data_IF_528201303823
#
_entry.id   IF_528201303823
#
_cell.length_a   1.000
_cell.length_b   1.000
_cell.length_c   1.000
_cell.angle_alpha   90.00
_cell.angle_beta   90.00
_cell.angle_gamma   90.00
#
_symmetry.space_group_name_H-M   'P 1'
#
loop_
_entity.id
_entity.type
_entity.pdbx_description
1 polymer ?
#
# COMPACT_ATOMS: atom_id res chain seq x y z
N UNK A 1 8.31 -3.59 -55.75
CA UNK A 1 7.48 -5.09 -55.29
C UNK A 1 5.91 -4.42 -54.80
N UNK A 2 5.31 -4.83 -55.50
CA UNK A 2 4.30 -4.44 -55.39
C UNK A 2 3.02 -5.55 -55.00
N UNK A 3 2.30 -5.67 -54.03
CA UNK A 3 1.49 -7.00 -53.58
C UNK A 3 0.37 -7.01 -54.85
N UNK A 4 0.20 -7.68 -55.68
CA UNK A 4 -0.88 -8.08 -56.45
C UNK A 4 -1.81 -8.54 -55.88
N UNK A 5 -2.77 -7.88 -54.85
CA UNK A 5 -3.89 -8.48 -54.42
C UNK A 5 -5.19 -9.17 -55.55
N UNK A 6 -5.15 -10.60 -55.26
CA UNK A 6 -5.58 -11.13 -56.32
C UNK A 6 -7.69 -11.05 -55.95
N UNK A 7 -8.04 -11.06 -57.43
CA UNK A 7 -9.89 -11.12 -57.74
C UNK A 7 -10.24 -11.92 -56.60
N UNK A 8 -9.60 -13.08 -56.27
CA UNK A 8 -9.78 -14.03 -55.31
C UNK A 8 -9.78 -14.23 -53.95
N UNK A 9 -8.72 -12.93 -53.61
CA UNK A 9 -8.62 -12.84 -52.09
C UNK A 9 -10.07 -11.73 -51.86
N UNK A 10 -10.62 -10.60 -52.89
CA UNK A 10 -11.56 -9.73 -52.73
C UNK A 10 -12.95 -10.45 -52.56
N UNK A 11 -13.12 -11.47 -53.56
CA UNK A 11 -14.29 -12.38 -52.99
C UNK A 11 -14.26 -13.26 -52.06
N UNK A 12 -13.31 -13.62 -51.34
CA UNK A 12 -13.05 -14.28 -50.07
C UNK A 12 -13.50 -13.25 -49.19
N UNK A 13 -12.86 -12.15 -48.69
CA UNK A 13 -13.18 -11.52 -47.76
C UNK A 13 -14.80 -10.85 -48.02
N UNK A 14 -15.66 -10.76 -49.15
CA UNK A 14 -16.58 -10.47 -49.31
C UNK A 14 -17.80 -11.70 -48.91
N UNK A 15 -17.51 -12.77 -49.34
CA UNK A 15 -17.90 -13.79 -48.43
C UNK A 15 -18.31 -14.37 -46.98
N UNK A 16 -16.36 -14.21 -46.34
CA UNK A 16 -16.48 -14.03 -44.62
C UNK A 16 -17.04 -12.86 -44.30
N UNK A 17 -17.68 -11.90 -44.67
CA UNK A 17 -18.49 -10.38 -44.13
C UNK A 17 -19.51 -10.30 -43.95
N UNK A 18 -20.29 -11.47 -45.66
CA UNK A 18 -21.55 -11.93 -45.73
C UNK A 18 -22.27 -13.00 -44.83
N UNK A 19 -21.08 -14.15 -44.40
CA UNK A 19 -21.07 -14.63 -43.58
C UNK A 19 -21.22 -14.12 -41.90
N UNK A 20 -20.32 -13.25 -41.71
CA UNK A 20 -20.43 -12.69 -40.44
C UNK A 20 -21.76 -11.77 -39.99
N UNK A 21 -22.19 -11.47 -41.27
CA UNK A 21 -23.46 -10.33 -41.20
C UNK A 21 -24.78 -11.23 -41.10
N UNK A 22 -24.20 -12.84 -41.48
CA UNK A 22 -25.41 -13.81 -41.14
C UNK A 22 -25.71 -13.80 -39.81
N UNK A 23 -24.73 -13.46 -39.16
CA UNK A 23 -24.60 -14.03 -37.48
C UNK A 23 -25.67 -13.03 -36.58
N UNK A 24 -26.34 -14.03 -36.48
CA UNK A 24 -27.48 -12.75 -35.26
C UNK A 24 -26.62 -12.14 -34.11
N UNK A 25 -27.17 -10.68 -34.24
CA UNK A 25 -26.39 -9.30 -33.19
C UNK A 25 -26.22 -9.60 -32.03
N UNK A 26 -27.16 -10.39 -31.47
CA UNK A 26 -26.66 -11.08 -29.72
C UNK A 26 -25.52 -11.72 -29.57
N UNK A 27 -24.71 -12.48 -30.72
CA UNK A 27 -23.37 -12.98 -30.10
C UNK A 27 -22.44 -11.99 -30.29
N UNK A 28 -22.45 -11.36 -31.24
CA UNK A 28 -21.78 -10.26 -31.03
C UNK A 28 -21.58 -8.90 -30.25
N UNK A 29 -22.98 -8.86 -29.40
CA UNK A 29 -23.18 -8.12 -27.94
C UNK A 29 -22.54 -9.02 -27.05
N UNK A 30 -22.89 -10.20 -27.14
CA UNK A 30 -22.39 -11.64 -25.66
C UNK A 30 -20.70 -11.52 -25.84
N UNK A 31 -20.20 -12.02 -26.99
CA UNK A 31 -18.62 -11.71 -27.38
C UNK A 31 -18.06 -10.11 -27.33
N UNK A 32 -18.84 -8.98 -27.16
CA UNK A 32 -17.92 -7.67 -26.53
C UNK A 32 -18.41 -7.74 -25.48
N UNK A 33 -19.13 -8.32 -24.64
CA UNK A 33 -19.62 -8.11 -23.35
C UNK A 33 -18.12 -8.98 -22.86
N UNK A 34 -17.95 -10.51 -22.88
CA UNK A 34 -17.52 -11.19 -22.53
C UNK A 34 -15.92 -10.68 -22.89
N UNK A 35 -15.83 -10.03 -23.68
CA UNK A 35 -14.37 -9.63 -23.77
C UNK A 35 -14.16 -8.36 -23.54
N UNK A 36 -14.69 -7.68 -22.91
CA UNK A 36 -15.34 -6.58 -21.67
C UNK A 36 -14.76 -7.05 -20.91
N UNK A 37 -15.75 -7.87 -19.63
CA UNK A 37 -15.36 -8.60 -18.72
C UNK A 37 -14.37 -9.03 -18.41
N UNK A 38 -13.72 -9.66 -19.28
CA UNK A 38 -12.24 -10.10 -19.48
C UNK A 38 -11.39 -9.05 -19.01
N UNK A 39 -11.30 -7.68 -20.27
CA UNK A 39 -10.37 -7.20 -19.79
C UNK A 39 -10.40 -6.40 -18.32
N UNK A 40 -11.81 -6.41 -18.18
CA UNK A 40 -11.94 -5.73 -16.85
C UNK A 40 -11.85 -6.49 -15.50
N UNK A 41 -11.53 -7.50 -15.32
CA UNK A 41 -10.99 -8.72 -14.44
C UNK A 41 -9.67 -8.60 -14.27
N UNK A 42 -8.94 -9.05 -15.45
CA UNK A 42 -7.86 -8.64 -15.75
C UNK A 42 -6.84 -7.02 -15.27
N UNK A 43 -7.72 -5.72 -15.81
CA UNK A 43 -7.30 -4.51 -15.02
C UNK A 43 -7.96 -4.09 -13.99
N UNK A 44 -8.65 -4.89 -13.03
CA UNK A 44 -8.74 -4.64 -11.61
C UNK A 44 -8.25 -5.82 -11.20
N UNK A 45 -6.94 -6.78 -11.65
CA UNK A 45 -6.06 -7.50 -10.96
C UNK A 45 -7.41 -8.38 -9.96
N UNK A 46 -8.35 -8.84 -10.26
CA UNK A 46 -9.34 -9.83 -9.48
C UNK A 46 -8.71 -11.26 -9.78
N UNK A 47 -8.52 -11.30 -8.17
CA UNK A 47 -7.91 -13.35 -7.88
C UNK A 47 -8.81 -13.91 -7.58
N UNK A 48 -10.38 -13.55 -7.55
CA UNK A 48 -11.31 -14.42 -7.00
C UNK A 48 -11.40 -15.59 -7.61
N UNK A 49 -11.89 -15.42 -8.97
CA UNK A 49 -12.00 -16.56 -9.68
C UNK A 49 -10.99 -17.85 -9.52
N UNK A 50 -9.92 -17.43 -10.04
CA UNK A 50 -8.72 -18.28 -9.42
C UNK A 50 -8.46 -18.62 -8.27
N UNK A 51 -8.74 -18.13 -7.22
CA UNK A 51 -9.25 -18.28 -5.92
C UNK A 51 -10.67 -19.12 -5.59
N UNK A 52 -10.96 -19.46 -5.73
CA UNK A 52 -12.44 -19.91 -5.93
C UNK A 52 -12.17 -21.21 -6.49
N UNK A 53 -11.57 -21.50 -7.60
CA UNK A 53 -11.11 -22.83 -8.51
C UNK A 53 -9.98 -23.39 -7.36
N UNK A 54 -9.18 -22.51 -6.63
CA UNK A 54 -8.02 -23.58 -5.70
C UNK A 54 -9.11 -23.30 -4.86
N UNK A 55 -9.81 -23.20 -4.25
CA UNK A 55 -10.78 -23.53 -2.79
C UNK A 55 -10.31 -22.47 -2.08
N UNK A 56 -9.73 -21.38 -2.13
CA UNK A 56 -9.67 -20.16 -1.40
C UNK A 56 -8.17 -20.75 -0.31
N UNK A 57 -7.68 -21.48 -0.98
CA UNK A 57 -6.40 -22.32 0.18
C UNK A 57 -5.22 -21.06 0.31
N UNK A 58 -4.91 -20.16 -0.41
CA UNK A 58 -3.98 -19.08 -0.11
C UNK A 58 -3.03 -19.55 -1.00
N UNK A 59 -2.22 -18.31 -1.06
CA UNK A 59 -0.84 -18.66 -1.86
C UNK A 59 0.66 -18.42 -0.55
N UNK A 60 1.41 -19.38 -0.95
CA UNK A 60 2.71 -19.39 -0.11
C UNK A 60 3.15 -18.06 0.00
N UNK A 61 3.43 -17.69 1.17
CA UNK A 61 4.87 -16.59 0.90
C UNK A 61 5.83 -16.38 0.43
N UNK A 62 5.69 -15.91 -0.50
CA UNK A 62 7.58 -15.95 -0.89
C UNK A 62 8.45 -14.75 -0.67
N UNK A 63 9.26 -15.35 0.49
CA UNK A 63 10.36 -14.07 1.22
C UNK A 63 11.65 -13.78 -0.10
N UNK A 64 11.97 -12.92 -0.29
CA UNK A 64 13.33 -12.33 -0.97
C UNK A 64 14.24 -11.80 0.01
N UNK A 65 15.24 -12.62 0.28
CA UNK A 65 16.26 -12.32 1.29
C UNK A 65 18.02 -12.53 1.05
N UNK A 66 18.67 -12.16 1.51
CA UNK A 66 20.05 -12.47 1.11
C UNK A 66 20.32 -13.79 1.92
N UNK A 67 21.08 -15.13 1.85
CA UNK A 67 21.31 -15.90 2.60
C UNK A 67 22.48 -15.64 4.06
N UNK A 68 23.12 -14.68 3.43
CA UNK A 68 23.72 -14.54 4.32
C UNK A 68 23.35 -13.40 5.23
N UNK A 69 22.25 -13.17 5.80
CA UNK A 69 21.91 -12.60 6.39
C UNK A 69 21.31 -13.00 7.46
N UNK A 70 22.52 -12.21 8.65
CA UNK A 70 22.02 -12.77 10.33
C UNK A 70 20.55 -12.37 10.90
N UNK A 71 20.21 -11.37 10.26
CA UNK A 71 18.45 -11.21 10.56
C UNK A 71 17.94 -12.34 10.09
N UNK A 72 17.95 -13.01 8.77
CA UNK A 72 16.91 -13.56 8.65
C UNK A 72 16.83 -14.76 9.83
N UNK A 73 18.09 -15.49 9.75
CA UNK A 73 18.62 -16.64 10.97
C UNK A 73 17.98 -16.45 12.08
N UNK A 74 18.45 -14.91 12.58
CA UNK A 74 18.12 -14.81 13.74
C UNK A 74 16.24 -14.19 14.01
N UNK A 75 15.24 -13.61 13.24
CA UNK A 75 14.35 -13.34 13.21
C UNK A 75 12.86 -14.06 12.39
N UNK A 76 13.13 -14.12 10.97
CA UNK A 76 12.58 -14.07 9.92
C UNK A 76 12.55 -15.80 10.10
N UNK A 77 13.32 -16.65 10.01
CA UNK A 77 13.52 -18.07 9.83
C UNK A 77 12.61 -18.36 11.66
N UNK A 78 12.45 -17.92 12.54
CA UNK A 78 11.78 -18.50 13.53
C UNK A 78 10.10 -17.79 13.53
N UNK A 79 10.33 -16.77 13.03
CA UNK A 79 8.53 -16.27 12.51
C UNK A 79 7.73 -17.50 11.40
N UNK A 80 7.05 -18.16 12.10
CA UNK A 80 5.88 -18.70 11.84
C UNK A 80 4.83 -18.46 10.79
N UNK A 81 4.54 -17.07 11.07
CA UNK A 81 3.85 -16.23 10.42
C UNK A 81 4.00 -15.62 9.03
N UNK A 82 5.32 -15.79 8.78
CA UNK A 82 5.86 -15.14 7.31
C UNK A 82 5.84 -16.61 6.62
N UNK A 83 5.94 -18.08 6.99
CA UNK A 83 6.14 -18.98 6.33
C UNK A 83 4.95 -19.85 5.72
N UNK A 84 3.88 -19.25 6.86
CA UNK A 84 2.25 -19.21 6.45
C UNK A 84 1.79 -19.25 4.85
N UNK A 85 0.63 -19.41 4.61
CA UNK A 85 -0.01 -19.03 3.95
C UNK A 85 -0.87 -17.95 4.10
N UNK A 86 -0.92 -17.06 3.06
CA UNK A 86 -1.46 -16.05 2.60
C UNK A 86 -2.26 -16.10 1.96
N UNK A 87 -4.01 -15.60 2.54
CA UNK A 87 -5.07 -15.64 1.65
C UNK A 87 -6.13 -14.45 1.59
N UNK A 88 -6.02 -13.84 0.65
CA UNK A 88 -6.87 -12.28 0.22
C UNK A 88 -8.18 -12.70 0.80
N UNK A 89 -9.09 -11.25 1.88
CA UNK A 89 -10.32 -11.45 1.83
C UNK A 89 -10.93 -11.42 0.56
N UNK A 90 -11.67 -12.96 0.47
CA UNK A 90 -12.56 -13.35 -0.32
C UNK A 90 -13.28 -12.57 -1.64
N UNK A 91 -13.84 -10.90 -0.60
CA UNK A 91 -14.81 -10.04 -1.38
C UNK A 91 -13.76 -9.04 -1.81
N UNK A 92 -12.03 -9.11 -1.31
CA UNK A 92 -11.33 -7.84 -1.19
C UNK A 92 -10.10 -8.27 -1.95
N UNK A 93 -10.16 -9.17 -3.09
CA UNK A 93 -9.25 -10.04 -4.02
C UNK A 93 -9.00 -8.89 -5.13
N UNK A 94 -8.58 -7.74 -4.85
CA UNK A 94 -7.86 -6.82 -5.88
C UNK A 94 -7.29 -6.20 -4.69
N UNK A 95 -5.91 -5.89 -5.04
CA UNK A 95 -5.10 -4.73 -4.49
C UNK A 95 -5.96 -3.36 -4.60
N UNK A 96 -6.60 -3.21 -5.49
CA UNK A 96 -7.60 -1.72 -6.03
C UNK A 96 -8.38 -1.62 -4.94
N UNK A 97 -9.06 -2.65 -4.61
CA UNK A 97 -10.29 -3.01 -3.74
C UNK A 97 -9.84 -2.77 -2.13
N UNK A 98 -8.44 -3.37 -2.31
CA UNK A 98 -7.95 -2.66 -0.45
C UNK A 98 -8.01 -1.63 -0.22
N UNK A 99 -7.01 -1.32 -1.05
CA UNK A 99 -6.70 0.36 -1.14
C UNK A 99 -8.34 1.26 -1.15
N UNK A 100 -8.91 1.37 -2.15
CA UNK A 100 -10.10 1.66 -2.08
C UNK A 100 -11.04 1.65 -0.59
N UNK A 101 -11.07 0.06 -0.24
CA UNK A 101 -11.98 0.35 1.17
C UNK A 101 -11.48 0.98 2.45
N UNK A 102 -10.25 0.85 2.31
CA UNK A 102 -9.57 1.50 3.54
C UNK A 102 -9.78 2.93 3.63
N UNK A 103 -9.58 3.85 2.40
CA UNK A 103 -9.89 4.52 2.05
C UNK A 103 -11.13 5.29 2.62
N UNK A 104 -12.26 4.71 1.95
CA UNK A 104 -13.54 5.05 2.22
C UNK A 104 -14.28 4.65 3.12
N UNK A 105 -14.46 3.40 3.76
CA UNK A 105 -15.09 2.97 4.39
C UNK A 105 -14.16 2.50 6.27
N UNK A 106 -12.93 2.77 5.67
CA UNK A 106 -11.64 2.40 7.03
C UNK A 106 -12.47 3.08 8.50
N UNK A 107 -12.80 4.07 8.55
CA UNK A 107 -13.17 5.23 10.02
C UNK A 107 -12.40 4.68 10.77
N UNK A 108 -11.42 5.52 10.69
CA UNK A 108 -9.83 6.01 11.49
C UNK A 108 -10.30 6.24 12.72
N UNK A 109 -9.67 5.20 14.31
CA UNK A 109 -9.83 5.89 15.24
C UNK A 109 -9.47 7.40 15.51
N UNK A 110 -10.20 8.02 16.34
CA UNK A 110 -9.50 8.89 16.47
C UNK A 110 -8.69 9.41 17.50
N UNK A 111 -7.98 10.07 18.17
CA UNK A 111 -6.51 10.13 18.74
C UNK A 111 -5.47 11.48 18.22
N UNK A 112 -4.83 11.62 19.16
CA UNK A 112 -3.64 12.74 18.91
C UNK A 112 -2.63 12.09 18.93
N UNK A 113 -1.42 11.70 17.98
CA UNK A 113 0.21 12.00 18.62
C UNK A 113 0.64 12.66 19.02
N UNK A 114 1.66 12.25 19.71
CA UNK A 114 2.59 13.38 20.45
C UNK A 114 3.47 13.86 19.63
N UNK A 115 3.78 14.38 18.77
CA UNK A 115 5.08 14.94 17.50
C UNK A 115 6.30 15.48 17.88
N UNK A 116 7.38 14.58 17.71
CA UNK A 116 9.00 14.83 18.37
C UNK A 116 9.51 15.35 16.78
N UNK A 117 10.02 16.76 17.01
CA UNK A 117 10.80 16.61 15.85
C UNK A 117 12.21 16.52 15.93
N UNK A 118 12.71 15.55 15.24
CA UNK A 118 14.81 15.18 15.26
C UNK A 118 15.08 15.81 14.08
N UNK A 119 16.17 17.16 14.11
CA UNK A 119 16.76 17.71 13.31
C UNK A 119 18.03 16.49 13.60
N UNK A 120 18.49 15.99 11.74
CA UNK A 120 19.57 15.14 11.79
C UNK A 120 20.81 15.99 11.48
N UNK A 121 21.83 15.53 11.73
CA UNK A 121 23.12 16.64 11.44
C UNK A 121 23.56 16.66 10.05
N UNK A 122 22.50 16.22 9.01
CA UNK A 122 22.82 17.11 7.26
C UNK A 122 21.57 18.61 7.54
N UNK A 123 20.86 18.47 8.56
CA UNK A 123 20.03 19.59 8.04
C UNK A 123 18.69 18.84 8.42
N UNK A 124 18.41 17.84 7.90
CA UNK A 124 16.84 17.51 7.55
C UNK A 124 16.06 17.30 8.60
N UNK A 125 14.99 17.31 8.57
CA UNK A 125 13.73 17.65 9.94
C UNK A 125 13.39 16.04 9.49
N UNK A 126 12.92 15.31 11.25
CA UNK A 126 12.10 14.12 10.66
C UNK A 126 11.34 14.19 11.95
N UNK A 127 10.10 13.98 11.41
CA UNK A 127 9.00 13.65 13.17
C UNK A 127 8.57 12.63 13.31
N UNK A 128 8.61 12.36 14.53
CA UNK A 128 8.74 11.06 15.01
C UNK A 128 6.93 11.22 16.01
N UNK A 129 6.03 10.35 15.42
CA UNK A 129 4.80 10.67 16.05
C UNK A 129 4.13 9.37 16.92
N UNK A 130 4.47 9.79 18.19
CA UNK A 130 4.03 9.16 19.33
C UNK A 130 2.82 8.56 20.04
N UNK A 131 2.57 7.53 20.20
CA UNK A 131 0.85 6.82 20.99
C UNK A 131 1.70 5.94 21.96
N UNK A 132 1.52 6.51 22.92
CA UNK A 132 1.49 5.20 24.04
C UNK A 132 0.28 4.46 24.90
N UNK A 133 0.32 3.44 25.34
CA UNK A 133 -0.92 2.58 25.58
C UNK A 133 -1.56 3.55 26.65
N UNK A 134 -1.18 4.08 27.52
CA UNK A 134 -1.33 5.18 28.57
C UNK A 134 -2.40 6.26 27.94
N UNK A 135 -2.54 6.65 26.45
CA UNK A 135 -3.06 7.28 25.90
C UNK A 135 -4.09 7.08 25.47
N UNK A 136 -4.07 5.63 24.94
CA UNK A 136 -5.65 4.88 24.47
C UNK A 136 -6.43 4.60 25.91
N UNK A 137 -5.72 3.79 27.32
CA UNK A 137 -6.44 3.21 28.23
C UNK A 137 -6.98 4.34 29.53
N UNK A 138 -7.36 6.13 28.42
CA UNK A 138 -7.42 7.16 29.08
C UNK A 138 -6.70 7.81 30.71
N UNK A 139 -5.62 6.98 30.70
CA UNK A 139 -4.76 7.80 31.33
C UNK A 139 -4.99 9.08 31.52
N UNK A 140 -4.13 9.91 32.57
CA UNK A 140 -4.22 10.85 32.12
C UNK A 140 -2.70 11.48 31.58
N UNK A 141 -3.14 12.54 30.29
CA UNK A 141 -2.36 13.00 29.00
C UNK A 141 -1.54 13.62 29.38
N UNK A 142 -0.46 12.99 30.58
CA UNK A 142 1.24 13.48 30.61
C UNK A 142 2.13 13.83 29.29
N UNK A 143 1.99 15.42 29.56
CA UNK A 143 2.83 16.03 28.30
C UNK A 143 4.02 15.62 29.04
N UNK A 144 5.22 14.80 29.00
CA UNK A 144 5.97 14.49 29.28
C UNK A 144 6.44 13.30 30.38
N UNK A 145 5.99 12.10 29.88
CA UNK A 145 6.41 10.88 29.83
C UNK A 145 7.75 10.70 29.18
N UNK A 146 8.61 10.64 29.67
CA UNK A 146 9.63 10.04 28.99
C UNK A 146 9.99 8.81 29.20
N UNK A 147 10.09 8.36 28.32
CA UNK A 147 10.06 5.86 28.89
C UNK A 147 10.95 5.70 29.43
N UNK A 148 10.81 5.46 30.60
CA UNK A 148 11.62 4.83 31.65
C UNK A 148 12.09 3.90 31.35
N UNK A 149 14.08 3.69 31.47
CA UNK A 149 14.61 2.57 30.54
C UNK A 149 14.33 1.39 31.18
N UNK A 150 13.89 1.46 32.27
CA UNK A 150 13.39 0.07 33.05
C UNK A 150 12.10 0.05 32.73
N UNK A 151 11.19 0.43 31.69
CA UNK A 151 10.11 -0.18 31.32
C UNK A 151 9.81 -0.75 30.36
N UNK A 152 9.14 -2.32 31.11
CA UNK A 152 9.48 -3.41 30.17
C UNK A 152 7.90 -3.22 28.93
N UNK A 153 7.47 -2.57 28.76
CA UNK A 153 6.54 -2.36 27.84
C UNK A 153 7.18 -2.11 26.49
N UNK A 154 7.24 -3.23 25.11
CA UNK A 154 7.28 -3.06 24.50
C UNK A 154 6.94 -1.89 23.55
N UNK A 155 8.24 -1.23 22.56
CA UNK A 155 8.48 -0.40 21.89
C UNK A 155 7.96 -1.16 20.18
N UNK A 156 7.24 -0.16 19.64
CA UNK A 156 6.89 -0.40 18.21
C UNK A 156 7.48 0.89 17.48
N UNK A 157 8.37 0.04 16.27
CA UNK A 157 8.69 1.36 15.09
C UNK A 157 7.73 1.28 14.10
N UNK A 158 6.95 1.96 13.40
CA UNK A 158 6.24 1.75 12.40
C UNK A 158 6.84 2.68 11.06
N UNK A 159 7.50 2.01 10.19
CA UNK A 159 8.00 3.07 9.10
C UNK A 159 6.60 3.08 8.08
N UNK A 160 6.20 3.89 7.83
CA UNK A 160 4.96 4.16 6.89
C UNK A 160 6.00 3.89 5.11
N UNK A 161 4.95 3.88 4.26
CA UNK A 161 5.69 3.62 2.69
C UNK A 161 5.66 4.71 2.26
N UNK A 162 6.71 4.81 1.06
CA UNK A 162 7.07 6.00 0.02
C UNK A 162 6.25 7.48 -0.09
N UNK A 163 5.21 7.13 0.35
CA UNK A 163 3.56 8.16 -0.04
C UNK A 163 2.84 8.18 1.37
N UNK A 164 3.32 7.41 2.43
CA UNK A 164 2.20 8.09 3.62
C UNK A 164 2.53 8.20 4.90
N UNK A 165 2.07 8.91 5.61
CA UNK A 165 2.48 9.45 6.53
C UNK A 165 1.45 8.97 7.44
N UNK A 166 2.04 9.84 8.98
CA UNK A 166 1.23 8.53 10.45
C UNK A 166 -0.58 9.06 10.09
N UNK A 167 -0.93 10.22 9.63
CA UNK A 167 -2.35 10.44 9.48
C UNK A 167 -3.56 9.54 8.78
N UNK A 168 -2.59 8.85 8.00
CA UNK A 168 -3.39 7.45 6.93
C UNK A 168 -3.66 6.76 7.45
N UNK A 169 -5.35 6.48 7.37
CA UNK A 169 -6.32 5.29 7.67
C UNK A 169 -5.74 4.08 8.53
N UNK A 170 -4.53 3.38 7.59
CA UNK A 170 -4.40 2.53 8.01
C UNK A 170 -3.19 2.38 9.06
N UNK A 171 -2.64 3.28 9.27
CA UNK A 171 -1.58 3.58 9.99
C UNK A 171 -2.42 3.77 11.69
N UNK A 172 -3.54 4.84 11.87
CA UNK A 172 -4.45 4.89 13.02
C UNK A 172 -4.48 3.50 13.07
N UNK A 173 -5.61 2.50 12.34
CA UNK A 173 -5.94 1.59 13.27
C UNK A 173 -4.62 0.63 13.32
N UNK A 174 -3.36 0.60 12.80
CA UNK A 174 -2.73 0.05 13.06
C UNK A 174 -1.88 -0.01 14.40
N UNK A 175 -1.48 1.63 14.81
CA UNK A 175 -0.85 2.21 15.89
C UNK A 175 -1.75 1.95 17.17
N UNK A 176 -2.95 2.55 17.09
CA UNK A 176 -4.48 1.99 17.78
C UNK A 176 -4.65 0.59 18.44
N UNK A 177 -4.37 0.16 17.33
CA UNK A 177 -4.27 -2.13 17.77
C UNK A 177 -3.28 -2.56 18.48
N UNK A 178 -2.05 -1.64 18.15
CA UNK A 178 -0.96 -2.15 19.30
C UNK A 178 -0.85 -1.31 20.94
N UNK A 179 -1.19 -0.19 20.64
CA UNK A 179 -1.22 0.30 21.54
C UNK A 179 -2.68 -0.01 22.55
N UNK A 180 -4.19 -0.35 22.41
CA UNK A 180 -4.67 -0.87 22.84
C UNK A 180 -4.44 -2.47 23.25
N UNK A 181 -3.05 -3.26 22.71
CA UNK A 181 -2.58 -4.40 23.31
C UNK A 181 -1.59 -3.97 24.78
N UNK A 182 -1.28 -2.83 24.67
CA UNK A 182 -0.11 -2.01 25.93
C UNK A 182 0.82 -1.74 25.43
N UNK A 183 1.09 -1.43 24.31
CA UNK A 183 2.47 -1.49 23.48
C UNK A 183 2.50 -0.07 23.24
N UNK A 184 3.72 0.76 23.59
CA UNK A 184 4.16 1.88 22.93
C UNK A 184 4.75 2.06 21.54
N UNK A 185 3.92 2.91 21.07
CA UNK A 185 4.09 2.64 19.21
C UNK A 185 4.99 4.32 18.74
N UNK A 186 5.76 4.05 17.74
CA UNK A 186 6.23 5.57 17.07
C UNK A 186 6.41 5.16 15.93
N UNK A 187 5.73 6.13 15.14
CA UNK A 187 5.63 6.36 13.93
C UNK A 187 6.78 7.10 12.83
N UNK A 188 7.84 7.04 12.26
CA UNK A 188 8.76 7.80 12.02
C UNK A 188 8.05 8.09 10.39
N UNK A 189 7.46 9.59 10.41
CA UNK A 189 7.26 10.23 8.94
C UNK A 189 8.59 10.79 7.96
N UNK A 190 8.37 10.49 7.03
CA UNK A 190 9.80 10.43 6.24
C UNK A 190 9.59 12.59 5.42
N UNK A 191 10.87 13.44 5.54
CA UNK A 191 11.18 14.58 5.41
C UNK A 191 9.74 15.01 4.17
N UNK A 192 9.53 16.13 4.25
CA UNK A 192 8.42 16.59 3.55
C UNK A 192 7.37 16.08 3.54
N UNK A 193 6.66 15.30 4.37
CA UNK A 193 5.59 14.54 4.20
C UNK A 193 4.92 14.52 6.09
N UNK A 194 3.51 14.47 6.25
CA UNK A 194 2.71 15.03 7.53
C UNK A 194 2.72 15.96 8.21
N UNK A 195 3.16 17.26 7.04
CA UNK A 195 2.98 18.59 7.95
C UNK A 195 4.75 18.75 8.46
N UNK A 196 5.78 18.42 8.37
CA UNK A 196 7.07 18.74 8.45
C UNK A 196 7.49 19.83 7.06
N UNK A 197 7.72 21.01 7.93
CA UNK A 197 8.26 21.76 7.07
C UNK A 197 9.42 21.35 6.15
N UNK A 198 9.72 21.78 4.63
CA UNK A 198 10.63 21.20 3.58
C UNK A 198 11.98 22.22 4.06
N UNK A 199 12.76 21.81 4.92
CA UNK A 199 13.86 21.99 5.09
C UNK A 199 14.64 22.12 3.80
N UNK A 200 14.46 22.57 2.97
CA UNK A 200 15.58 23.04 2.03
C UNK A 200 16.51 23.55 2.51
N UNK A 201 17.96 23.03 2.54
CA UNK A 201 19.17 23.37 2.72
C UNK A 201 19.29 24.58 2.68
N UNK A 202 20.26 25.62 3.86
CA UNK A 202 20.15 26.87 4.09
C UNK A 202 21.37 27.58 2.77
N UNK A 203 21.56 26.52 1.79
CA UNK A 203 22.26 27.08 0.56
C UNK A 203 21.62 28.05 -0.73
N UNK A 204 20.30 28.10 -0.59
CA UNK A 204 19.32 28.96 -1.25
C UNK A 204 19.15 29.86 -0.65
N UNK A 205 19.14 30.23 0.24
CA UNK A 205 18.35 31.54 1.16
C UNK A 205 20.41 32.73 0.84
N UNK A 206 20.87 32.50 0.48
CA UNK A 206 22.03 32.90 0.79
C UNK A 206 22.39 33.39 -0.96
N UNK A 207 21.91 32.52 -1.99
CA UNK A 207 21.87 33.04 -3.37
C UNK A 207 20.68 33.57 -3.28
N UNK A 208 19.63 34.02 -3.14
CA UNK A 208 18.33 35.04 -3.19
C UNK A 208 18.75 36.52 -2.22
N UNK A 209 19.22 36.34 -0.88
CA UNK A 209 19.69 37.51 -0.50
C UNK A 209 21.03 38.26 -1.43
N UNK A 210 21.77 37.75 -1.73
CA UNK A 210 23.15 38.14 -2.93
C UNK A 210 22.63 38.82 -4.14
N UNK A 211 21.62 38.11 -4.51
CA UNK A 211 20.46 38.67 -5.82
C UNK A 211 20.12 40.20 -5.55
N UNK A 212 19.87 40.81 -4.62
CA UNK A 212 19.41 42.07 -3.77
C UNK A 212 19.52 43.03 -3.26
N UNK A 213 21.11 42.39 -3.18
CA UNK A 213 22.19 43.75 -2.96
C UNK A 213 23.08 44.39 -4.10
#
# INVERSE_FOLDING_TARGET
>A
MACVITDSDLTLHALLLKAFSLIPTSYYVLALSVFALTVLYNFLEVHFVRDALRGFRGDRVALTFNPSSEIYEGVVSRCRILHGRYLATPWLASPHFQTAFLNFFGRPPSFCYRRQLYTVHDGGTIALDWLLASDVAGGPYETGRVLSKDDSTPLVIVVPGLTSDSASPYMKHLVHSFAKQGWNVVVGNHRGLGGVSLTIGSRLHSFLAEKHS
#
